data_IF_109674508177
#
_entry.id   IF_109674508177
#
_cell.length_a   1.000
_cell.length_b   1.000
_cell.length_c   1.000
_cell.angle_alpha   90.00
_cell.angle_beta   90.00
_cell.angle_gamma   90.00
#
_symmetry.space_group_name_H-M   'P 1'
#
loop_
_entity.id
_entity.type
_entity.pdbx_description
1 polymer ?
#
# COMPACT_ATOMS: atom_id res chain seq x y z
N UNK A 1 14.36 -14.78 -5.02
CA UNK A 1 12.84 -14.80 -4.27
C UNK A 1 12.65 -13.44 -4.34
N UNK A 2 10.80 -13.56 -4.80
CA UNK A 2 10.28 -12.74 -4.55
C UNK A 2 9.32 -12.48 -4.01
N UNK A 3 9.16 -11.19 -3.05
CA UNK A 3 8.24 -11.25 -2.43
C UNK A 3 6.89 -9.97 -2.70
N UNK A 4 5.80 -10.35 -2.56
CA UNK A 4 4.64 -9.76 -2.85
C UNK A 4 4.14 -8.96 -1.62
N UNK A 5 3.76 -7.51 -0.96
CA UNK A 5 3.07 -7.33 0.05
C UNK A 5 1.62 -6.38 -0.73
N UNK A 6 0.63 -6.89 -0.29
CA UNK A 6 -1.14 -6.00 -0.56
C UNK A 6 -1.23 -5.68 0.68
N UNK A 7 -1.41 -4.00 0.76
CA UNK A 7 -1.84 -3.09 1.54
C UNK A 7 -3.24 -2.85 1.21
N UNK A 8 -3.98 -3.15 2.05
CA UNK A 8 -5.71 -2.67 2.57
C UNK A 8 -5.25 -1.25 3.22
N UNK A 9 -5.75 -0.43 2.69
CA UNK A 9 -5.46 0.87 3.37
C UNK A 9 -7.51 1.03 3.26
N UNK A 10 -7.90 2.01 4.67
CA UNK A 10 -8.63 2.81 5.12
C UNK A 10 -8.20 4.62 5.08
N UNK A 11 -8.78 5.27 4.21
CA UNK A 11 -8.72 6.44 4.33
C UNK A 11 -9.75 7.48 5.01
N UNK A 12 -9.09 8.64 4.95
CA UNK A 12 -10.03 10.11 5.22
C UNK A 12 -10.79 9.97 4.39
N UNK A 13 -11.80 10.02 4.97
CA UNK A 13 -13.46 10.26 3.25
C UNK A 13 -13.12 11.51 2.61
N UNK A 14 -12.93 11.54 1.43
CA UNK A 14 -13.26 12.02 0.34
C UNK A 14 -11.23 12.54 0.32
N UNK A 15 -10.32 11.54 0.34
CA UNK A 15 -9.45 11.45 -0.16
C UNK A 15 -8.67 10.49 -0.44
N UNK A 16 -9.49 9.35 -0.74
CA UNK A 16 -9.06 8.68 -1.20
C UNK A 16 -7.97 8.03 -2.25
N UNK A 17 -8.17 8.97 -3.63
CA UNK A 17 -8.10 8.84 -4.69
C UNK A 17 -6.35 9.82 -4.76
N UNK A 18 -6.46 11.14 -4.01
CA UNK A 18 -5.38 11.84 -3.06
C UNK A 18 -3.91 10.90 -3.12
N UNK A 19 -4.82 9.93 -1.42
CA UNK A 19 -3.85 9.10 -0.88
C UNK A 19 -3.74 7.86 -1.95
N UNK A 20 -4.36 7.72 -2.83
CA UNK A 20 -3.55 6.23 -3.87
C UNK A 20 -2.74 6.86 -4.80
N UNK A 21 -3.19 7.66 -5.35
CA UNK A 21 -1.85 9.01 -5.85
C UNK A 21 -0.77 9.14 -5.83
N UNK A 22 -0.34 9.10 -3.90
CA UNK A 22 0.36 9.46 -3.01
C UNK A 22 1.36 8.13 -3.12
N UNK A 23 0.87 6.94 -3.10
CA UNK A 23 1.14 5.97 -2.89
C UNK A 23 2.11 4.86 -4.08
N UNK A 24 0.83 5.12 -5.19
CA UNK A 24 1.80 5.07 -6.47
C UNK A 24 3.00 5.81 -6.76
N UNK A 25 3.42 6.51 -5.95
CA UNK A 25 4.67 7.11 -6.62
C UNK A 25 5.50 6.45 -5.34
N UNK A 26 5.94 5.65 -4.41
CA UNK A 26 6.42 4.59 -3.59
C UNK A 26 7.10 3.99 -4.39
N UNK A 27 8.85 3.70 -4.38
CA UNK A 27 9.57 2.67 -5.27
C UNK A 27 8.81 1.55 -5.04
N UNK A 28 9.02 0.29 -5.93
CA UNK A 28 8.59 -0.74 -5.49
C UNK A 28 6.90 -1.03 -5.61
N UNK A 29 6.03 -0.06 -5.74
CA UNK A 29 4.40 0.13 -5.83
C UNK A 29 4.38 -0.14 -7.21
N UNK A 30 3.52 -1.50 -7.30
CA UNK A 30 3.65 -1.92 -9.16
C UNK A 30 2.04 -1.67 -9.44
N UNK A 31 1.11 -1.54 -8.28
CA UNK A 31 -0.67 -1.28 -8.76
C UNK A 31 -1.17 -0.40 -7.52
N UNK A 32 -2.28 -0.17 -7.77
CA UNK A 32 -3.20 -0.01 -6.84
C UNK A 32 -4.65 0.53 -7.36
N UNK A 33 -5.42 0.30 -6.37
CA UNK A 33 -6.92 0.90 -6.98
C UNK A 33 -7.46 1.20 -5.80
N UNK A 34 -8.47 2.16 -5.80
CA UNK A 34 -9.86 2.40 -5.43
C UNK A 34 -10.35 1.50 -5.25
N UNK A 35 -11.46 0.98 -3.54
CA UNK A 35 -12.11 -0.44 -3.29
C UNK A 35 -13.25 -0.05 -2.89
N UNK A 36 -14.12 -0.45 -2.81
CA UNK A 36 -15.45 -0.56 -2.04
C UNK A 36 -15.30 -1.47 -0.96
N UNK A 37 -15.91 -1.00 0.40
CA UNK A 37 -15.72 -2.39 1.37
C UNK A 37 -15.19 -1.63 2.68
N UNK A 38 -14.44 -2.49 3.23
CA UNK A 38 -14.17 -2.62 4.33
C UNK A 38 -12.88 -1.62 4.43
N UNK A 39 -12.37 -1.51 3.02
CA UNK A 39 -10.86 -0.74 2.86
C UNK A 39 -11.64 0.25 1.55
N UNK A 40 -10.57 1.42 1.56
CA UNK A 40 -10.72 2.28 0.38
C UNK A 40 -9.51 2.11 -0.67
N UNK A 41 -8.28 1.82 -0.17
CA UNK A 41 -7.78 1.53 -1.14
C UNK A 41 -7.14 0.03 -1.08
N UNK A 42 -6.33 -0.82 -2.08
CA UNK A 42 -5.84 -1.86 -2.53
C UNK A 42 -4.25 -1.57 -2.90
N UNK A 43 -3.40 -1.42 -2.67
CA UNK A 43 -2.06 -1.23 -3.43
C UNK A 43 -1.21 -2.61 -2.90
N UNK A 44 -0.27 -3.08 -4.51
CA UNK A 44 1.02 -4.01 -4.53
C UNK A 44 2.19 -3.76 -4.36
N UNK A 45 2.95 -4.51 -3.60
CA UNK A 45 4.71 -3.59 -3.59
C UNK A 45 4.85 -5.12 -3.78
N UNK A 46 6.18 -5.39 -4.52
CA UNK A 46 7.16 -6.35 -5.00
C UNK A 46 8.17 -6.01 -5.22
N UNK A 47 9.12 -6.88 -4.20
CA UNK A 47 10.62 -6.41 -3.98
C UNK A 47 11.09 -7.54 -3.73
N UNK A 48 12.62 -7.87 -4.29
CA UNK A 48 13.58 -9.02 -3.48
C UNK A 48 13.91 -9.07 -2.07
N UNK A 49 13.86 -8.05 -1.55
CA UNK A 49 14.60 -7.78 -0.50
C UNK A 49 13.30 -7.92 0.39
N UNK A 50 13.51 -8.54 1.66
CA UNK A 50 12.31 -8.50 2.94
C UNK A 50 12.55 -7.14 3.29
N UNK A 51 13.86 -6.67 3.38
CA UNK A 51 14.16 -5.37 4.14
C UNK A 51 13.70 -4.31 3.38
N UNK A 52 13.62 -3.92 1.94
CA UNK A 52 13.09 -3.01 1.45
C UNK A 52 11.45 -3.26 1.32
N UNK A 53 10.83 -4.58 1.55
CA UNK A 53 9.58 -4.57 1.80
C UNK A 53 9.04 -4.02 3.29
N UNK A 54 9.36 -3.93 3.82
CA UNK A 54 9.75 -3.28 5.59
C UNK A 54 9.70 -1.88 5.13
N UNK A 55 10.43 -1.15 4.29
CA UNK A 55 10.71 0.34 4.16
C UNK A 55 9.39 0.79 3.52
N UNK A 56 8.87 0.03 2.51
CA UNK A 56 8.64 0.57 1.77
C UNK A 56 6.71 0.30 2.67
N UNK A 57 6.23 -0.63 3.35
CA UNK A 57 5.08 -0.63 3.98
C UNK A 57 5.31 0.38 4.88
N UNK A 58 6.30 0.73 5.56
CA UNK A 58 6.83 2.11 6.39
C UNK A 58 6.68 3.28 5.84
N UNK A 59 6.84 3.38 4.35
CA UNK A 59 6.62 4.68 4.29
C UNK A 59 5.38 4.51 3.60
N UNK A 60 4.89 4.24 2.74
CA UNK A 60 3.29 3.95 2.73
C UNK A 60 1.85 4.75 3.83
N UNK A 61 2.67 3.77 5.05
CA UNK A 61 2.07 3.84 6.56
C UNK A 61 1.84 5.58 6.93
N UNK A 62 2.84 5.88 6.33
CA UNK A 62 3.08 7.60 6.70
C UNK A 62 2.79 8.51 5.88
N UNK A 63 1.86 8.39 4.82
CA UNK A 63 1.24 8.72 3.78
C UNK A 63 -0.24 9.46 4.29
N UNK A 64 -0.20 11.33 4.54
CA UNK A 64 -1.01 12.05 5.25
C UNK A 64 -2.67 11.64 4.61
N UNK A 65 -3.70 10.77 5.46
CA UNK A 65 -5.13 10.96 4.87
C UNK A 65 -4.85 9.11 4.94
N UNK A 66 -4.36 8.31 5.22
CA UNK A 66 -4.41 7.59 5.03
C UNK A 66 -4.12 7.02 6.97
N UNK A 67 -5.45 6.11 7.10
CA UNK A 67 -5.45 6.30 8.41
C UNK A 67 -5.58 4.75 8.92
N UNK A 68 -5.62 4.21 8.54
CA UNK A 68 -4.94 2.49 9.00
C UNK A 68 -5.11 1.90 7.90
N UNK A 69 -4.05 0.72 7.97
CA UNK A 69 -3.56 -0.33 6.92
C UNK A 69 -3.93 -1.83 7.24
N UNK A 70 -3.67 -2.48 6.55
CA UNK A 70 -3.35 -3.77 6.84
C UNK A 70 -2.36 -4.50 5.95
N UNK A 71 -1.29 -5.13 5.93
CA UNK A 71 -0.79 -5.72 5.07
C UNK A 71 -0.83 -7.00 4.91
N UNK A 72 -0.58 -7.72 3.81
CA UNK A 72 -0.44 -9.13 3.88
C UNK A 72 0.42 -9.61 2.87
N UNK A 73 1.30 -10.67 3.38
CA UNK A 73 2.76 -10.96 2.43
C UNK A 73 2.30 -12.00 2.32
N UNK A 74 2.86 -12.29 0.91
CA UNK A 74 2.54 -13.13 -0.22
C UNK A 74 3.68 -13.94 -0.57
N UNK A 75 4.46 -14.90 -0.02
CA UNK A 75 5.89 -15.54 -0.21
C UNK A 75 5.99 -16.27 -1.36
N UNK A 76 5.40 -16.36 -2.52
CA UNK A 76 5.94 -17.32 -3.66
C UNK A 76 6.49 -16.51 -4.81
#
# INVERSE_FOLDING_TARGET
MTFSAYILGVSQIGKEKEVLDRCLTVKDVKEGTVVFGEYDIVVKIVTDDVKELSRRVEEIRRIEGLLRTTTLISMQ
#
